data_IF_658974436369
#
_entry.id   IF_658974436369
#
_cell.length_a   1.000
_cell.length_b   1.000
_cell.length_c   1.000
_cell.angle_alpha   90.00
_cell.angle_beta   90.00
_cell.angle_gamma   90.00
#
_symmetry.space_group_name_H-M   'P 1'
#
loop_
_entity.id
_entity.type
_entity.pdbx_description
1 polymer ?
#
# COMPACT_ATOMS: atom_id res chain seq x y z
N UNK A 1 71.57 14.41 -46.12
CA UNK A 1 72.17 12.70 -45.48
C UNK A 1 71.51 12.63 -44.29
N UNK A 2 71.10 11.39 -44.14
CA UNK A 2 69.92 10.64 -42.96
C UNK A 2 71.26 10.71 -41.46
N UNK A 3 70.72 11.16 -40.56
CA UNK A 3 70.35 10.32 -39.44
C UNK A 3 69.58 11.01 -38.09
N UNK A 4 69.13 10.36 -37.67
CA UNK A 4 67.90 10.70 -36.50
C UNK A 4 68.90 11.04 -35.06
N UNK A 5 68.23 11.32 -34.19
CA UNK A 5 68.76 11.54 -32.43
C UNK A 5 67.40 11.91 -31.71
N UNK A 6 66.56 11.31 -31.14
CA UNK A 6 66.12 11.59 -30.69
C UNK A 6 65.81 13.06 -29.14
N UNK A 7 65.56 13.57 -29.17
CA UNK A 7 65.23 14.36 -27.83
C UNK A 7 63.95 13.86 -27.22
N UNK A 8 64.31 13.61 -26.16
CA UNK A 8 63.59 12.83 -24.69
C UNK A 8 62.70 14.74 -24.48
N UNK A 9 61.56 14.47 -23.94
CA UNK A 9 61.05 15.72 -23.79
C UNK A 9 60.76 14.84 -22.30
N UNK A 10 60.66 15.96 -21.43
CA UNK A 10 60.50 16.23 -19.87
C UNK A 10 58.52 16.10 -19.81
N UNK A 11 58.35 14.97 -20.77
CA UNK A 11 56.37 15.40 -20.26
C UNK A 11 56.07 14.03 -18.94
N UNK A 12 56.98 13.00 -18.54
CA UNK A 12 56.74 12.61 -17.45
C UNK A 12 56.34 13.04 -16.20
N UNK A 13 56.79 14.19 -15.84
CA UNK A 13 56.95 15.05 -14.30
C UNK A 13 55.60 15.70 -14.29
N UNK A 14 55.21 16.18 -15.04
CA UNK A 14 54.25 17.56 -15.09
C UNK A 14 52.95 16.64 -15.34
N UNK A 15 52.58 15.67 -16.17
CA UNK A 15 51.60 14.69 -16.28
C UNK A 15 51.33 14.20 -14.40
N UNK A 16 52.81 13.80 -14.16
CA UNK A 16 52.34 12.96 -12.30
C UNK A 16 52.19 13.96 -11.46
N UNK A 17 52.49 15.21 -11.81
CA UNK A 17 52.08 16.61 -10.76
C UNK A 17 51.05 16.17 -11.04
N UNK A 18 49.89 16.99 -12.01
CA UNK A 18 48.82 17.34 -12.19
C UNK A 18 47.90 15.76 -11.76
N UNK A 19 48.33 14.94 -11.95
CA UNK A 19 47.28 13.59 -11.23
C UNK A 19 47.30 13.28 -10.13
N UNK A 20 48.34 14.09 -8.86
CA UNK A 20 48.01 14.13 -7.24
C UNK A 20 47.71 15.02 -7.10
N UNK A 21 47.36 16.61 -7.95
CA UNK A 21 46.75 17.37 -7.34
C UNK A 21 44.90 17.20 -7.56
N UNK A 22 44.62 16.16 -7.98
CA UNK A 22 43.07 15.92 -8.48
C UNK A 22 42.73 15.08 -7.82
N UNK A 23 43.41 13.91 -6.86
CA UNK A 23 43.49 13.19 -5.97
C UNK A 23 42.96 13.35 -4.49
N UNK A 24 42.89 14.74 -4.41
CA UNK A 24 42.66 14.76 -2.41
C UNK A 24 41.61 16.13 -2.50
N UNK A 25 40.45 15.72 -3.39
CA UNK A 25 39.29 16.51 -3.03
C UNK A 25 38.37 15.69 -2.53
N UNK A 26 37.88 15.48 -0.93
CA UNK A 26 36.73 14.47 -0.55
C UNK A 26 35.63 14.61 -0.97
N UNK A 27 35.19 13.21 -1.20
CA UNK A 27 33.65 13.20 -1.82
C UNK A 27 32.94 13.21 -0.46
N UNK A 28 32.28 14.75 0.09
CA UNK A 28 31.24 14.27 0.52
C UNK A 28 30.19 14.39 -0.37
N UNK A 29 29.63 12.47 0.63
CA UNK A 29 28.20 11.79 0.04
C UNK A 29 27.19 12.97 0.11
N UNK A 30 27.13 14.13 -0.66
CA UNK A 30 25.82 14.80 -1.07
C UNK A 30 24.76 13.52 -1.24
N UNK A 31 23.90 13.01 -0.94
CA UNK A 31 22.87 12.50 -1.62
C UNK A 31 21.75 13.14 -2.18
N UNK A 32 21.76 12.78 -3.36
CA UNK A 32 21.20 13.80 -4.72
C UNK A 32 19.48 13.18 -4.26
N UNK A 33 19.03 14.13 -3.18
CA UNK A 33 17.56 13.84 -2.73
C UNK A 33 16.81 14.82 -3.59
N UNK A 34 16.87 15.15 -5.08
CA UNK A 34 16.26 16.31 -5.38
C UNK A 34 16.83 16.19 -6.87
N UNK A 35 15.37 15.12 -7.09
CA UNK A 35 15.17 15.10 -9.34
C UNK A 35 14.03 14.43 -9.40
N UNK A 36 13.07 14.51 -8.55
CA UNK A 36 11.52 14.21 -9.12
C UNK A 36 10.24 15.05 -8.67
N UNK A 37 10.78 15.83 -8.34
CA UNK A 37 9.75 17.03 -8.40
C UNK A 37 9.16 18.27 -9.36
N UNK A 38 9.33 17.93 -10.40
CA UNK A 38 9.97 18.61 -11.76
C UNK A 38 9.02 18.51 -12.81
N UNK A 39 8.42 17.01 -12.91
CA UNK A 39 8.03 16.43 -14.02
C UNK A 39 6.49 15.94 -13.78
N UNK A 40 5.84 16.56 -14.44
CA UNK A 40 4.25 16.21 -14.29
C UNK A 40 3.41 16.84 -12.08
N UNK A 41 3.16 17.66 -12.23
CA UNK A 41 2.74 18.64 -11.05
C UNK A 41 2.20 19.98 -11.67
N UNK A 42 1.19 20.10 -13.00
CA UNK A 42 1.04 21.68 -13.56
C UNK A 42 -1.14 21.87 -13.14
N UNK A 43 -1.61 20.62 -11.93
CA UNK A 43 -2.68 20.53 -11.92
C UNK A 43 -2.87 19.94 -10.09
N UNK A 44 -2.19 19.69 -8.77
CA UNK A 44 -2.46 19.45 -8.27
C UNK A 44 -1.96 20.46 -7.19
N UNK A 45 -2.96 20.48 -5.93
CA UNK A 45 -2.55 21.19 -4.80
C UNK A 45 -1.58 20.84 -4.09
N UNK A 46 -1.10 21.60 -3.29
CA UNK A 46 0.45 21.64 -2.81
C UNK A 46 0.49 20.20 -1.48
N UNK A 47 1.42 19.31 -1.05
CA UNK A 47 1.72 18.35 -0.16
C UNK A 47 0.49 18.94 1.15
N UNK A 48 -0.25 18.15 1.31
CA UNK A 48 -0.52 18.79 2.75
C UNK A 48 0.60 18.22 3.92
N UNK A 49 1.12 19.14 4.66
CA UNK A 49 1.54 18.84 5.79
C UNK A 49 1.10 17.25 6.92
N UNK A 50 1.47 16.86 6.98
CA UNK A 50 0.97 16.05 8.30
C UNK A 50 1.85 15.76 9.06
N UNK A 51 1.12 16.47 10.14
CA UNK A 51 1.55 16.97 11.51
C UNK A 51 1.89 15.73 12.68
N UNK A 52 3.08 15.29 13.32
CA UNK A 52 2.86 14.38 14.38
C UNK A 52 2.25 14.92 15.49
N UNK A 53 1.92 15.06 16.33
CA UNK A 53 1.51 15.30 17.92
C UNK A 53 2.66 15.06 18.56
N UNK A 54 3.55 15.86 19.56
CA UNK A 54 4.03 15.76 20.72
C UNK A 54 2.82 15.23 21.40
N UNK A 55 3.43 14.23 22.61
CA UNK A 55 3.08 13.43 23.58
C UNK A 55 2.32 14.90 24.87
N UNK A 56 1.39 15.32 24.35
CA UNK A 56 0.71 16.47 26.20
C UNK A 56 1.23 15.58 27.18
N UNK A 57 1.37 16.53 28.23
CA UNK A 57 1.48 16.29 29.88
C UNK A 57 0.18 15.47 29.98
N UNK A 58 0.15 14.35 30.32
CA UNK A 58 -1.06 13.18 30.55
C UNK A 58 -1.84 12.65 29.59
N UNK A 59 -1.44 13.05 28.07
CA UNK A 59 -1.34 12.09 27.11
C UNK A 59 -0.57 10.32 27.01
N UNK A 60 -1.47 9.48 27.05
CA UNK A 60 -0.87 7.98 27.41
C UNK A 60 -0.06 7.76 25.71
N UNK A 61 0.15 6.33 26.22
CA UNK A 61 1.38 5.98 24.80
C UNK A 61 0.85 6.05 23.87
N UNK A 62 0.12 6.93 22.88
CA UNK A 62 -0.62 7.04 21.52
C UNK A 62 0.20 8.31 20.90
N UNK A 63 0.37 7.80 19.59
CA UNK A 63 0.96 8.78 18.81
C UNK A 63 -0.79 9.08 17.41
N UNK A 64 -0.78 10.20 17.64
CA UNK A 64 -2.11 10.80 16.47
C UNK A 64 -1.51 11.36 15.69
N UNK A 65 -1.87 10.98 14.33
CA UNK A 65 -1.56 12.22 13.16
C UNK A 65 -2.71 12.95 12.99
N UNK A 66 -2.27 14.00 12.40
CA UNK A 66 -3.07 15.41 12.11
C UNK A 66 -2.96 15.92 10.38
N UNK A 67 -3.73 16.19 9.69
CA UNK A 67 -4.00 16.90 8.31
C UNK A 67 -4.22 18.40 8.51
N UNK A 68 -3.05 19.09 8.11
CA UNK A 68 -3.10 20.91 9.12
C UNK A 68 -4.39 21.11 7.31
N UNK A 69 -5.77 21.25 8.10
CA UNK A 69 -7.16 21.86 7.62
C UNK A 69 -6.69 23.37 6.92
N UNK A 70 -7.02 23.17 5.33
CA UNK A 70 -7.02 24.66 4.71
C UNK A 70 -8.59 24.62 5.07
N UNK A 71 -8.77 25.86 5.39
CA UNK A 71 -10.49 26.42 4.99
C UNK A 71 -11.56 25.53 5.85
N UNK A 72 -12.14 26.22 6.79
CA UNK A 72 -13.35 26.32 7.18
C UNK A 72 -14.38 26.29 6.87
N UNK A 73 -14.69 25.32 6.06
CA UNK A 73 -16.11 25.01 5.82
C UNK A 73 -17.18 24.61 6.78
N UNK A 74 -17.86 25.44 7.19
CA UNK A 74 -18.91 24.93 8.06
C UNK A 74 -19.80 23.15 8.03
N UNK A 75 -18.56 22.65 7.77
CA UNK A 75 -18.97 20.88 7.29
C UNK A 75 -18.76 20.35 8.98
N UNK A 76 -19.43 19.46 9.23
CA UNK A 76 -19.49 18.32 10.16
C UNK A 76 -18.22 17.24 9.59
N UNK A 77 -17.76 17.51 9.07
CA UNK A 77 -16.65 16.25 8.05
C UNK A 77 -15.57 17.00 8.43
N UNK A 78 -13.99 16.18 9.18
CA UNK A 78 -12.50 16.56 9.37
C UNK A 78 -12.02 15.52 9.00
N UNK A 79 -10.49 15.86 8.62
CA UNK A 79 -9.83 14.39 8.66
C UNK A 79 -9.63 14.11 9.17
N UNK A 80 -9.56 12.27 8.96
CA UNK A 80 -9.55 11.55 9.97
C UNK A 80 -8.53 11.64 10.86
N UNK A 81 -8.56 11.84 11.90
CA UNK A 81 -7.73 11.36 13.18
C UNK A 81 -7.62 9.59 13.55
N UNK A 82 -6.44 9.04 13.41
CA UNK A 82 -5.95 7.35 13.12
C UNK A 82 -4.94 7.95 14.25
N UNK A 83 -5.09 7.18 15.88
CA UNK A 83 -4.20 6.88 16.78
C UNK A 83 -3.59 5.59 16.86
N UNK A 84 -1.82 5.87 17.17
CA UNK A 84 -1.31 4.30 16.84
C UNK A 84 -1.03 3.79 18.47
N UNK A 85 -0.87 2.75 18.56
CA UNK A 85 -0.50 2.13 19.87
C UNK A 85 0.69 1.32 19.32
N UNK A 86 1.76 1.30 19.72
CA UNK A 86 2.64 0.52 19.74
C UNK A 86 3.52 -0.34 20.66
N UNK A 87 2.85 -0.27 21.59
CA UNK A 87 3.11 -1.00 23.22
C UNK A 87 3.38 -2.42 22.91
N UNK A 88 3.55 -2.92 21.86
CA UNK A 88 3.26 -4.21 21.35
C UNK A 88 4.54 -4.27 20.93
N UNK A 89 5.47 -3.22 20.31
CA UNK A 89 6.62 -3.20 19.55
C UNK A 89 7.70 -2.41 20.81
N UNK A 90 7.39 -2.41 22.14
CA UNK A 90 8.32 -2.10 22.87
C UNK A 90 8.47 -2.79 24.17
N UNK A 91 7.56 -3.99 23.77
CA UNK A 91 7.49 -5.26 24.85
C UNK A 91 8.15 -6.14 24.43
N UNK A 92 9.14 -6.68 24.71
CA UNK A 92 10.52 -7.75 24.45
C UNK A 92 9.76 -8.56 24.26
N UNK A 93 9.22 -9.64 24.82
CA UNK A 93 8.13 -10.30 25.08
C UNK A 93 7.31 -10.88 23.73
N UNK A 94 6.75 -9.82 23.22
CA UNK A 94 6.00 -9.56 21.92
C UNK A 94 6.38 -9.61 20.55
N UNK A 95 7.47 -9.85 20.72
CA UNK A 95 7.97 -9.80 19.07
C UNK A 95 9.81 -10.38 19.66
N UNK A 96 10.04 -11.02 18.54
CA UNK A 96 11.19 -12.08 18.16
C UNK A 96 12.80 -10.53 18.16
N UNK A 97 13.32 -11.09 19.42
CA UNK A 97 14.69 -10.45 19.36
C UNK A 97 15.72 -11.29 18.95
N UNK A 98 16.03 -12.52 19.41
CA UNK A 98 16.63 -13.39 18.33
C UNK A 98 16.07 -14.86 18.16
N UNK A 99 16.43 -15.07 16.89
CA UNK A 99 16.38 -16.76 15.91
C UNK A 99 16.06 -17.59 17.81
N UNK A 100 15.36 -18.59 17.29
CA UNK A 100 14.87 -19.53 18.49
C UNK A 100 14.40 -19.33 19.23
N UNK A 101 13.69 -18.20 19.73
CA UNK A 101 12.65 -17.75 20.62
C UNK A 101 11.22 -18.42 19.67
N UNK A 102 10.29 -18.62 21.26
CA UNK A 102 9.14 -18.98 21.08
C UNK A 102 8.19 -17.59 21.31
N UNK A 103 8.20 -17.35 21.07
CA UNK A 103 6.76 -16.51 21.08
C UNK A 103 5.31 -16.06 20.27
N UNK A 104 4.72 -15.13 20.30
CA UNK A 104 3.14 -15.55 19.93
C UNK A 104 2.90 -14.69 18.83
N UNK A 105 2.68 -15.09 17.55
CA UNK A 105 2.12 -15.19 16.29
C UNK A 105 1.44 -13.95 15.95
N UNK A 106 0.61 -13.81 16.97
CA UNK A 106 -0.77 -13.24 16.91
C UNK A 106 -2.05 -13.56 16.05
N UNK A 107 -1.77 -14.72 15.82
CA UNK A 107 -2.89 -16.04 15.54
C UNK A 107 -3.23 -17.38 16.13
N UNK A 108 -2.69 -17.02 17.65
CA UNK A 108 -2.78 -17.93 18.51
C UNK A 108 -2.12 -19.12 18.74
N UNK A 109 -1.00 -18.78 17.84
CA UNK A 109 0.77 -20.43 18.08
C UNK A 109 1.29 -19.44 18.77
N UNK A 110 2.51 -20.16 19.75
CA UNK A 110 3.61 -19.84 19.98
C UNK A 110 4.42 -20.60 18.76
N UNK A 111 5.47 -20.12 18.28
CA UNK A 111 6.52 -20.64 17.01
C UNK A 111 7.54 -20.01 17.42
N UNK A 112 8.58 -21.14 17.22
CA UNK A 112 9.83 -20.26 17.19
C UNK A 112 10.19 -19.43 16.20
N UNK A 113 10.66 -18.22 16.46
CA UNK A 113 11.65 -17.33 15.75
C UNK A 113 12.19 -17.65 14.79
N UNK A 114 12.25 -17.34 13.50
CA UNK A 114 13.30 -17.34 12.19
C UNK A 114 14.10 -16.57 12.12
N UNK A 115 15.52 -16.22 11.74
CA UNK A 115 16.08 -15.23 11.56
C UNK A 115 15.65 -13.87 10.91
N UNK A 116 15.05 -14.75 9.88
CA UNK A 116 14.15 -12.96 8.84
C UNK A 116 12.94 -12.84 10.26
N UNK A 117 12.48 -13.06 11.00
CA UNK A 117 11.71 -12.48 12.11
C UNK A 117 12.11 -11.55 12.93
N UNK A 118 13.40 -11.68 13.67
CA UNK A 118 14.33 -10.85 14.40
C UNK A 118 14.01 -9.35 13.83
N UNK A 119 13.59 -8.68 14.93
CA UNK A 119 13.32 -7.61 14.87
C UNK A 119 14.61 -6.64 15.92
N UNK A 120 15.29 -5.97 14.75
CA UNK A 120 16.16 -5.45 15.56
C UNK A 120 15.82 -3.77 16.07
N UNK A 121 16.26 -2.94 16.36
CA UNK A 121 16.02 -1.71 17.33
C UNK A 121 15.86 -0.33 15.67
N UNK A 122 16.62 -0.70 14.99
CA UNK A 122 16.62 0.20 13.72
C UNK A 122 15.46 0.05 12.76
N UNK A 123 15.24 -1.65 12.48
CA UNK A 123 13.69 -2.17 12.15
C UNK A 123 12.47 -1.49 12.62
N UNK A 124 12.78 -1.64 13.95
CA UNK A 124 11.70 -0.66 15.06
C UNK A 124 11.45 0.57 14.61
N UNK A 125 12.48 1.18 14.79
CA UNK A 125 12.50 2.83 14.44
C UNK A 125 12.24 2.86 13.16
N UNK A 126 12.54 2.21 11.69
CA UNK A 126 11.75 2.82 10.61
C UNK A 126 9.99 2.06 10.55
N UNK A 127 9.93 1.02 10.95
CA UNK A 127 8.38 0.77 11.11
C UNK A 127 7.19 2.16 11.55
N UNK A 128 7.87 2.00 13.33
CA UNK A 128 7.65 3.33 14.00
C UNK A 128 7.62 5.15 13.67
N UNK A 129 8.88 5.18 12.18
CA UNK A 129 9.06 6.83 12.38
C UNK A 129 9.19 7.10 10.77
N UNK A 130 8.66 6.23 10.09
CA UNK A 130 8.63 5.85 8.72
C UNK A 130 7.46 5.37 7.91
N UNK A 131 7.64 4.16 8.13
CA UNK A 131 6.20 3.35 7.29
C UNK A 131 4.57 3.41 8.09
N UNK A 132 4.89 3.39 9.60
CA UNK A 132 3.26 4.02 9.83
C UNK A 132 2.60 5.38 9.72
N UNK A 133 3.70 6.28 9.74
CA UNK A 133 3.02 7.70 9.73
C UNK A 133 2.81 8.20 8.16
N UNK A 134 3.62 7.61 7.13
CA UNK A 134 3.15 7.59 5.72
C UNK A 134 1.72 6.67 5.17
N UNK A 135 1.84 5.37 6.28
CA UNK A 135 0.37 4.72 5.60
C UNK A 135 -0.64 5.11 5.99
N UNK A 136 -0.63 5.79 7.62
CA UNK A 136 -1.68 6.82 8.19
C UNK A 136 -2.19 7.68 7.59
N UNK A 137 -1.14 9.02 6.97
CA UNK A 137 -0.93 9.89 5.88
C UNK A 137 -2.15 9.66 4.71
N UNK A 138 -1.46 8.56 4.22
CA UNK A 138 -2.45 8.28 3.09
C UNK A 138 -4.11 8.05 3.52
N UNK A 139 -4.43 7.80 3.98
CA UNK A 139 -6.03 7.40 4.78
C UNK A 139 -5.99 9.23 5.14
N UNK A 140 -5.18 9.90 5.91
CA UNK A 140 -5.87 10.84 6.81
C UNK A 140 -5.93 12.29 5.70
N UNK A 141 -5.31 12.02 4.66
CA UNK A 141 -5.87 13.04 3.50
C UNK A 141 -6.24 12.87 2.96
N UNK A 142 -6.85 11.91 2.70
CA UNK A 142 -8.15 10.85 1.58
C UNK A 142 -9.82 10.75 1.97
N UNK A 143 -9.46 10.98 3.55
CA UNK A 143 -10.95 10.34 4.05
C UNK A 143 -11.25 11.52 5.34
N UNK A 144 -12.39 12.45 5.08
CA UNK A 144 -13.18 12.91 5.99
C UNK A 144 -13.74 11.84 6.80
N UNK A 145 -13.90 12.32 8.04
CA UNK A 145 -15.01 11.78 8.83
C UNK A 145 -15.51 12.52 9.61
N UNK A 146 -17.23 12.22 10.48
CA UNK A 146 -17.89 12.87 11.44
C UNK A 146 -17.05 12.36 12.59
N UNK A 147 -16.53 13.08 13.30
CA UNK A 147 -15.38 13.00 14.64
C UNK A 147 -16.49 11.98 15.67
N UNK A 148 -15.95 10.95 16.28
CA UNK A 148 -15.82 10.02 17.05
C UNK A 148 -16.24 10.99 18.20
N UNK A 149 -17.13 10.59 19.21
CA UNK A 149 -17.23 11.04 20.13
C UNK A 149 -15.71 10.82 21.60
N UNK A 150 -15.42 11.44 21.50
CA UNK A 150 -14.43 11.32 22.95
C UNK A 150 -14.21 11.80 24.29
N UNK A 151 -13.65 11.11 25.23
CA UNK A 151 -12.54 10.19 25.34
C UNK A 151 -13.78 8.79 24.83
N UNK A 152 -13.07 7.78 24.03
CA UNK A 152 -13.99 6.39 23.79
C UNK A 152 -12.76 5.20 24.75
N UNK A 153 -12.95 4.75 25.11
CA UNK A 153 -12.82 3.52 26.14
C UNK A 153 -12.89 2.48 25.29
N UNK A 154 -11.13 1.78 25.22
CA UNK A 154 -11.08 0.21 24.48
C UNK A 154 -11.08 -0.52 25.80
N UNK A 155 -11.76 -1.20 25.85
CA UNK A 155 -11.34 -2.81 27.05
C UNK A 155 -10.09 -4.26 26.12
N UNK A 156 -9.78 -4.36 27.15
CA UNK A 156 -8.90 -6.05 27.09
C UNK A 156 -9.71 -6.77 25.83
N UNK A 157 -9.09 -6.79 24.90
CA UNK A 157 -9.83 -7.90 23.89
C UNK A 157 -9.76 -9.26 24.22
N UNK A 158 -10.89 -9.80 24.13
CA UNK A 158 -11.32 -11.28 24.56
C UNK A 158 -11.00 -12.24 23.05
N UNK A 159 -11.25 -13.41 23.03
CA UNK A 159 -11.70 -14.01 22.26
C UNK A 159 -12.97 -14.04 21.26
N UNK A 160 -13.62 -13.17 21.84
CA UNK A 160 -15.23 -13.06 20.84
C UNK A 160 -14.49 -12.26 19.40
N UNK A 161 -13.37 -10.85 19.75
CA UNK A 161 -13.13 -10.14 18.98
C UNK A 161 -11.40 -10.88 17.93
N UNK A 162 -11.45 -12.14 18.18
CA UNK A 162 -10.91 -12.82 17.13
C UNK A 162 -9.40 -12.59 17.80
N UNK A 163 -8.63 -12.39 16.74
CA UNK A 163 -7.34 -12.06 16.48
C UNK A 163 -6.74 -11.06 17.13
N UNK A 164 -7.64 -10.32 17.40
CA UNK A 164 -7.46 -8.72 18.53
C UNK A 164 -7.12 -9.22 19.64
N UNK A 165 -7.69 -9.85 20.23
CA UNK A 165 -7.14 -10.51 21.63
C UNK A 165 -5.68 -10.66 21.68
N UNK A 166 -4.69 -11.02 20.69
CA UNK A 166 -3.44 -10.88 21.44
C UNK A 166 -2.36 -9.54 21.20
N UNK A 167 -3.35 -8.65 21.48
CA UNK A 167 -3.11 -7.02 21.00
C UNK A 167 -3.01 -6.58 22.36
N UNK A 168 -1.58 -5.72 23.02
CA UNK A 168 -2.07 -5.44 23.81
C UNK A 168 -2.15 -3.76 23.63
N UNK A 169 -4.01 -3.55 24.53
CA UNK A 169 -4.57 -2.30 25.21
C UNK A 169 -4.00 -1.10 25.94
N UNK A 170 -3.23 -0.84 26.15
CA UNK A 170 -2.71 0.20 27.06
C UNK A 170 -4.19 0.39 28.56
N UNK A 171 -3.43 0.58 29.68
CA UNK A 171 -4.22 0.71 30.69
C UNK A 171 -5.05 2.28 30.52
N UNK A 172 -3.85 3.06 30.07
CA UNK A 172 -4.75 4.81 30.17
C UNK A 172 -5.79 4.33 28.85
N UNK A 173 -6.30 3.06 27.76
CA UNK A 173 -7.13 3.42 26.86
C UNK A 173 -8.25 2.59 27.56
N UNK A 174 -8.07 1.79 28.52
CA UNK A 174 -8.65 1.11 29.27
C UNK A 174 -9.67 2.18 30.23
N UNK A 175 -8.81 2.89 30.76
CA UNK A 175 -9.62 3.95 32.22
C UNK A 175 -10.43 5.60 32.11
N UNK A 176 -9.41 5.89 31.44
CA UNK A 176 -9.31 7.46 30.86
C UNK A 176 -9.75 7.73 29.26
N UNK A 177 -9.63 6.37 28.22
CA UNK A 177 -9.83 6.42 27.20
C UNK A 177 -9.20 7.08 26.04
N UNK A 178 -9.37 6.99 24.84
CA UNK A 178 -8.53 7.07 23.84
C UNK A 178 -9.07 8.90 23.44
N UNK A 179 -8.38 10.10 23.19
CA UNK A 179 -8.84 11.37 22.86
C UNK A 179 -8.30 11.85 21.72
N UNK A 180 -8.75 12.55 21.17
CA UNK A 180 -8.51 13.20 19.97
C UNK A 180 -8.00 12.64 18.88
N UNK A 181 -8.61 11.42 19.03
CA UNK A 181 -8.99 9.80 17.79
C UNK A 181 -10.50 10.02 17.21
N UNK A 182 -10.67 9.45 15.94
CA UNK A 182 -11.77 8.58 15.35
C UNK A 182 -11.35 7.19 15.29
N UNK A 183 -10.39 6.66 15.54
CA UNK A 183 -10.05 5.46 15.73
C UNK A 183 -8.72 5.33 15.85
N UNK A 184 -8.41 4.07 17.14
CA UNK A 184 -7.15 3.65 16.97
C UNK A 184 -6.52 2.41 17.16
N UNK A 185 -5.14 1.86 15.92
CA UNK A 185 -4.54 0.89 15.74
C UNK A 185 -3.83 0.52 16.90
N UNK A 186 -3.72 -1.32 17.37
CA UNK A 186 -2.63 -1.47 18.36
C UNK A 186 -1.63 -2.35 16.93
N UNK A 187 -0.40 -1.73 16.86
CA UNK A 187 0.53 -2.23 16.32
C UNK A 187 1.04 -3.02 17.19
N UNK A 188 1.54 -4.27 16.18
CA UNK A 188 2.29 -5.52 16.19
C UNK A 188 3.43 -6.43 14.91
N UNK A 189 4.07 -6.46 15.17
CA UNK A 189 5.36 -7.18 14.07
C UNK A 189 6.48 -8.27 15.04
N UNK A 190 5.67 -9.54 14.15
CA UNK A 190 6.31 -11.05 14.73
C UNK A 190 6.58 -11.58 13.49
N UNK A 191 5.79 -11.97 12.86
CA UNK A 191 6.01 -12.83 11.97
C UNK A 191 5.99 -12.85 10.04
N UNK A 192 6.50 -13.66 9.79
CA UNK A 192 7.01 -13.65 7.82
C UNK A 192 5.17 -13.86 6.91
N UNK A 193 4.36 -14.06 7.65
CA UNK A 193 3.19 -14.70 7.48
C UNK A 193 2.56 -13.38 6.78
N UNK A 194 3.23 -12.13 6.46
CA UNK A 194 2.34 -10.91 5.68
C UNK A 194 1.95 -10.09 6.62
N UNK A 195 1.55 -8.97 6.26
CA UNK A 195 0.83 -7.98 6.76
C UNK A 195 -0.37 -8.00 6.76
N UNK A 196 -0.97 -7.98 7.84
CA UNK A 196 -2.75 -8.23 7.87
C UNK A 196 -3.11 -6.86 9.02
N UNK A 197 -4.63 -6.85 9.01
CA UNK A 197 -5.41 -6.41 9.75
C UNK A 197 -6.89 -6.08 9.98
N UNK A 198 -7.69 -6.19 11.19
CA UNK A 198 -8.47 -6.60 11.24
C UNK A 198 -9.50 -5.64 12.35
N UNK A 199 -10.90 -4.88 12.34
CA UNK A 199 -11.42 -4.36 12.81
C UNK A 199 -11.55 -4.90 14.26
N UNK A 200 -11.27 -4.41 15.24
CA UNK A 200 -11.96 -4.93 16.84
C UNK A 200 -13.26 -4.52 17.57
N UNK A 201 -13.35 -3.09 17.31
CA UNK A 201 -14.48 -2.64 17.81
C UNK A 201 -15.43 -1.36 16.93
N UNK A 202 -16.20 -1.07 16.90
CA UNK A 202 -17.61 -0.61 16.22
C UNK A 202 -18.26 0.51 17.21
N UNK A 203 -17.95 1.49 16.16
CA UNK A 203 -18.56 3.06 17.09
C UNK A 203 -20.31 2.24 17.08
N UNK A 204 -21.31 3.50 17.85
CA UNK A 204 -22.39 3.20 17.47
C UNK A 204 -23.33 3.47 15.99
N UNK A 205 -22.59 4.29 15.62
CA UNK A 205 -23.15 4.30 13.82
C UNK A 205 -22.28 2.82 12.91
N UNK A 206 -21.64 1.89 13.70
CA UNK A 206 -21.51 0.67 12.94
C UNK A 206 -19.91 0.96 12.35
N UNK A 207 -19.36 2.11 12.47
CA UNK A 207 -17.81 2.64 11.88
C UNK A 207 -17.11 1.97 12.75
N UNK A 208 -16.08 1.29 12.21
CA UNK A 208 -14.46 0.57 12.80
C UNK A 208 -14.23 1.89 13.60
N UNK A 209 -14.30 1.97 15.37
CA UNK A 209 -13.03 3.41 15.64
C UNK A 209 -11.94 2.33 16.62
N UNK A 210 -11.36 0.80 16.64
CA UNK A 210 -10.10 0.39 16.61
C UNK A 210 -9.76 -0.77 16.03
N UNK A 211 -8.50 -1.43 15.20
CA UNK A 211 -8.18 -2.17 14.47
C UNK A 211 -7.09 -2.58 15.33
N UNK A 212 -6.78 -3.89 14.82
CA UNK A 212 -5.11 -4.91 15.46
C UNK A 212 -4.74 -4.79 13.79
N UNK A 213 -3.41 -4.37 13.82
CA UNK A 213 -2.27 -4.55 12.77
C UNK A 213 -1.08 -5.27 13.16
N UNK A 214 -1.47 -5.80 12.49
CA UNK A 214 0.25 -6.69 12.22
C UNK A 214 0.94 -6.40 10.76
N UNK A 215 1.89 -6.31 11.00
CA UNK A 215 3.20 -5.60 10.10
C UNK A 215 4.27 -6.99 10.04
N UNK A 216 4.45 -7.17 9.04
CA UNK A 216 5.90 -8.13 8.05
C UNK A 216 7.22 -7.15 9.04
N UNK A 217 8.00 -8.09 9.61
CA UNK A 217 9.19 -7.70 9.83
C UNK A 217 9.99 -7.16 8.30
N UNK A 218 10.48 -6.16 8.28
CA UNK A 218 10.80 -5.38 7.29
C UNK A 218 12.37 -6.16 6.54
N UNK A 219 12.47 -7.03 5.85
CA UNK A 219 13.62 -7.23 4.85
C UNK A 219 13.33 -7.28 3.49
N UNK A 220 12.56 -7.63 3.10
CA UNK A 220 12.00 -8.15 1.39
C UNK A 220 11.51 -6.50 0.89
N UNK A 221 11.36 -5.62 1.35
CA UNK A 221 9.88 -4.06 0.29
C UNK A 221 11.51 -3.09 0.52
N UNK A 222 10.86 -1.93 -0.13
CA UNK A 222 12.00 -1.02 0.64
C UNK A 222 10.47 -0.26 1.25
N UNK A 223 10.97 0.99 1.64
CA UNK A 223 9.91 1.53 3.18
C UNK A 223 8.57 2.27 1.86
N UNK A 224 8.76 2.63 1.01
CA UNK A 224 7.45 3.22 0.23
C UNK A 224 6.35 1.83 -0.01
N UNK A 225 6.97 0.43 -0.30
CA UNK A 225 6.00 -0.75 -0.45
C UNK A 225 5.79 -1.26 1.26
N UNK A 226 6.58 -1.17 1.58
CA UNK A 226 5.82 -1.49 3.20
C UNK A 226 4.64 -0.53 4.01
N UNK A 227 5.00 1.43 3.37
CA UNK A 227 3.90 1.68 3.66
C UNK A 227 2.79 1.03 2.89
N UNK A 228 2.61 1.60 1.63
CA UNK A 228 1.64 0.88 0.96
C UNK A 228 0.33 -0.28 1.52
N UNK A 229 1.65 -1.27 1.82
CA UNK A 229 1.11 -3.38 2.20
C UNK A 229 0.96 -2.36 3.73
N UNK A 230 1.06 -1.19 4.87
CA UNK A 230 0.53 -1.24 5.61
C UNK A 230 -0.74 -0.19 5.16
N UNK A 231 -0.99 1.15 4.45
CA UNK A 231 -2.31 1.44 4.38
C UNK A 231 -3.15 0.58 3.51
N UNK A 232 -2.77 -0.61 2.85
CA UNK A 232 -3.91 -2.00 2.19
C UNK A 232 -4.40 -2.65 3.48
N UNK A 233 -3.54 -2.53 4.38
CA UNK A 233 -3.86 -3.25 5.85
C UNK A 233 -4.68 -2.51 6.97
N UNK A 234 -4.44 -1.14 6.83
CA UNK A 234 -5.56 0.13 7.54
C UNK A 234 -6.63 0.01 6.65
N UNK A 235 -6.72 0.15 5.54
CA UNK A 235 -7.93 0.42 4.71
C UNK A 235 -8.80 -1.31 5.23
N UNK A 236 -8.65 -1.93 5.38
CA UNK A 236 -9.23 -3.57 5.76
C UNK A 236 -10.11 -3.02 7.49
N UNK A 237 -8.79 -2.60 7.92
CA UNK A 237 -9.23 -2.46 9.68
C UNK A 237 -10.63 -1.23 9.80
N UNK A 238 -10.41 -0.06 8.47
CA UNK A 238 -11.14 0.88 7.97
C UNK A 238 -12.70 0.59 7.84
N UNK A 239 -12.84 -0.67 7.48
CA UNK A 239 -14.39 -1.26 6.81
C UNK A 239 -14.43 -1.38 5.30
N UNK A 240 -13.38 -1.63 4.38
CA UNK A 240 -13.07 -2.30 3.22
C UNK A 240 -13.15 -3.86 3.51
N UNK A 241 -14.35 -4.14 3.57
CA UNK A 241 -14.51 -5.51 3.51
C UNK A 241 -15.76 -6.55 3.18
N UNK A 242 -15.94 -7.41 2.87
CA UNK A 242 -17.54 -8.06 2.30
C UNK A 242 -18.58 -7.45 3.29
N UNK A 243 -17.88 -7.85 4.32
CA UNK A 243 -19.28 -7.76 5.82
C UNK A 243 -19.72 -6.20 5.37
N UNK A 244 -19.09 -4.86 5.58
CA UNK A 244 -19.24 -3.64 5.44
C UNK A 244 -19.90 -4.14 3.99
N UNK A 245 -19.13 -3.93 3.04
CA UNK A 245 -20.16 -3.78 1.83
C UNK A 245 -21.47 -4.40 1.65
N UNK A 246 -21.35 -5.69 2.09
CA UNK A 246 -23.18 -6.01 2.27
C UNK A 246 -23.80 -5.71 2.99
N UNK A 247 -23.26 -5.00 4.47
CA UNK A 247 -24.54 -4.53 5.32
C UNK A 247 -24.68 -2.96 4.85
N UNK A 248 -24.56 -2.33 3.92
CA UNK A 248 -24.39 -1.55 3.37
C UNK A 248 -24.84 -1.60 1.67
N UNK A 249 -25.34 -2.85 1.46
CA UNK A 249 -26.03 -2.83 -0.03
C UNK A 249 -25.22 -2.61 -1.19
N UNK A 250 -24.05 -2.79 -0.90
CA UNK A 250 -22.89 -1.98 -1.92
C UNK A 250 -22.68 -3.65 -3.02
N UNK A 251 -23.46 -4.77 -2.50
CA UNK A 251 -22.74 -5.73 -3.70
C UNK A 251 -24.15 -6.13 -4.37
N UNK A 252 -23.42 -6.80 -5.43
CA UNK A 252 -24.41 -7.42 -6.92
C UNK A 252 -23.54 -8.48 -7.18
N UNK A 253 -24.52 -9.66 -7.09
CA UNK A 253 -23.87 -10.79 -7.67
C UNK A 253 -24.01 -11.16 -9.62
N UNK A 254 -22.85 -11.28 -10.06
CA UNK A 254 -23.27 -11.44 -11.92
C UNK A 254 -22.58 -12.45 -12.51
N UNK A 255 -24.08 -13.21 -13.05
CA UNK A 255 -23.59 -14.51 -13.36
C UNK A 255 -22.86 -14.33 -14.93
N UNK A 256 -22.15 -14.97 -15.56
CA UNK A 256 -21.59 -15.26 -16.96
C UNK A 256 -20.86 -14.26 -17.07
N UNK A 257 -19.80 -13.91 -16.57
CA UNK A 257 -18.82 -12.63 -16.56
C UNK A 257 -18.04 -13.15 -17.49
N UNK A 258 -17.88 -12.67 -18.54
CA UNK A 258 -16.41 -13.21 -19.43
C UNK A 258 -16.69 -14.91 -19.59
N UNK A 259 -18.08 -14.86 -19.90
CA UNK A 259 -18.49 -16.50 -20.32
C UNK A 259 -18.05 -17.48 -18.98
N UNK A 260 -17.57 -16.74 -17.78
CA UNK A 260 -17.61 -17.85 -16.33
C UNK A 260 -19.29 -18.48 -16.16
N UNK A 261 -18.92 -19.55 -15.30
CA UNK A 261 -19.65 -20.08 -14.82
C UNK A 261 -20.38 -19.79 -13.53
N UNK A 262 -19.48 -19.47 -12.83
CA UNK A 262 -19.33 -19.34 -11.42
C UNK A 262 -19.76 -17.24 -11.44
N UNK A 263 -20.62 -17.14 -10.46
CA UNK A 263 -21.24 -16.17 -10.04
C UNK A 263 -20.14 -14.81 -9.67
N UNK A 264 -19.53 -14.02 -9.73
CA UNK A 264 -18.79 -13.07 -9.74
C UNK A 264 -19.48 -11.97 -9.06
N UNK A 265 -18.70 -11.31 -7.69
CA UNK A 265 -19.19 -10.56 -6.86
C UNK A 265 -18.81 -8.97 -7.36
N UNK A 266 -19.75 -8.37 -7.26
CA UNK A 266 -19.25 -6.83 -8.21
C UNK A 266 -19.73 -5.57 -6.95
N UNK A 267 -19.15 -4.38 -6.56
CA UNK A 267 -19.41 -3.49 -5.94
C UNK A 267 -20.09 -2.42 -6.90
N UNK A 268 -21.57 -2.29 -6.64
CA UNK A 268 -22.53 -1.90 -7.71
C UNK A 268 -22.99 0.22 -6.88
N UNK A 269 -22.32 0.42 -5.93
CA UNK A 269 -23.02 1.71 -5.34
C UNK A 269 -22.77 2.97 -5.50
N UNK A 270 -23.26 3.81 -5.74
CA UNK A 270 -23.65 4.81 -6.60
C UNK A 270 -22.27 5.53 -7.24
N UNK A 271 -21.39 6.23 -5.87
CA UNK A 271 -20.18 6.68 -6.24
C UNK A 271 -18.86 6.05 -6.89
N UNK A 272 -18.76 4.74 -6.06
CA UNK A 272 -17.92 3.71 -6.85
C UNK A 272 -18.08 3.27 -8.24
N UNK A 273 -19.60 3.12 -8.62
CA UNK A 273 -20.27 2.65 -9.80
C UNK A 273 -20.15 3.58 -10.88
N UNK A 274 -19.72 4.96 -10.24
CA UNK A 274 -19.66 6.37 -11.52
C UNK A 274 -18.18 6.31 -11.68
N UNK A 275 -17.21 6.22 -10.97
CA UNK A 275 -15.88 5.99 -10.56
C UNK A 275 -15.31 5.10 -11.71
N UNK A 276 -15.81 3.93 -11.25
CA UNK A 276 -15.92 2.95 -12.37
C UNK A 276 -15.70 3.27 -13.79
N UNK A 277 -17.22 3.69 -13.72
CA UNK A 277 -17.33 4.36 -15.78
C UNK A 277 -16.45 5.23 -16.39
N UNK A 278 -15.88 5.83 -15.21
CA UNK A 278 -15.30 6.94 -15.57
C UNK A 278 -13.57 6.54 -15.55
N UNK A 279 -12.87 5.95 -15.28
CA UNK A 279 -12.36 5.22 -15.06
C UNK A 279 -11.72 3.77 -16.29
N UNK A 280 -12.74 3.21 -16.51
CA UNK A 280 -12.90 2.53 -17.64
C UNK A 280 -13.24 3.30 -18.94
N UNK A 281 -13.89 3.83 -18.90
CA UNK A 281 -14.65 4.50 -19.99
C UNK A 281 -15.35 3.19 -20.59
N UNK A 282 -16.28 3.53 -19.42
CA UNK A 282 -17.26 2.03 -20.09
C UNK A 282 -18.26 2.28 -19.18
N UNK A 283 -19.60 2.84 -19.86
CA UNK A 283 -20.93 3.17 -19.23
C UNK A 283 -21.88 2.04 -19.01
N UNK A 284 -22.06 0.88 -19.40
CA UNK A 284 -22.62 -0.14 -19.02
C UNK A 284 -21.61 -0.88 -18.41
N UNK A 285 -20.94 -0.90 -17.71
CA UNK A 285 -20.13 -1.79 -16.14
C UNK A 285 -21.28 -1.33 -15.14
N UNK A 286 -21.12 -2.71 -14.68
CA UNK A 286 -22.38 -2.77 -13.58
C UNK A 286 -21.56 -2.54 -12.69
N UNK A 287 -20.46 -2.03 -12.12
CA UNK A 287 -19.79 -1.97 -10.94
C UNK A 287 -18.03 -2.12 -11.32
N UNK A 288 -17.66 -2.56 -10.17
CA UNK A 288 -15.93 -2.94 -10.05
C UNK A 288 -16.01 -4.44 -9.54
N UNK A 289 -15.00 -5.64 -9.63
CA UNK A 289 -15.72 -6.74 -9.37
C UNK A 289 -14.60 -6.72 -8.23
N UNK A 290 -14.87 -7.88 -7.43
CA UNK A 290 -13.81 -8.34 -6.10
C UNK A 290 -13.59 -9.64 -6.27
N UNK A 291 -12.27 -10.18 -6.24
CA UNK A 291 -11.81 -11.09 -6.15
C UNK A 291 -11.66 -11.49 -4.13
N UNK A 292 -12.04 -13.41 -4.32
CA UNK A 292 -11.58 -13.64 -2.98
C UNK A 292 -10.65 -14.72 -3.11
N UNK A 293 -9.41 -13.41 -2.04
CA UNK A 293 -8.02 -14.25 -1.26
C UNK A 293 -8.63 -14.92 -0.12
N UNK A 294 -8.35 -16.17 0.46
CA UNK A 294 -8.60 -17.15 1.73
C UNK A 294 -9.47 -16.25 2.66
N UNK A 295 -10.51 -15.80 1.86
CA UNK A 295 -11.78 -15.31 2.71
C UNK A 295 -11.57 -13.02 2.69
N UNK A 296 -10.78 -13.15 2.42
CA UNK A 296 -10.80 -11.65 2.21
C UNK A 296 -10.80 -10.97 0.70
N UNK A 297 -11.50 -9.95 0.12
CA UNK A 297 -12.56 -9.64 -0.77
C UNK A 297 -11.76 -8.45 -0.95
N UNK A 298 -10.85 -8.52 -2.32
CA UNK A 298 -10.21 -7.44 -2.41
C UNK A 298 -10.69 -6.73 -4.08
N UNK A 299 -10.29 -5.72 -5.17
CA UNK A 299 -10.31 -5.54 -5.95
C UNK A 299 -9.83 -6.73 -6.73
N UNK A 300 -10.37 -6.93 -7.80
CA UNK A 300 -9.97 -8.26 -8.94
C UNK A 300 -8.85 -7.64 -9.33
N UNK A 301 -7.74 -8.52 -9.34
CA UNK A 301 -6.67 -8.55 -9.58
C UNK A 301 -6.63 -8.28 -11.17
N UNK A 302 -7.33 -8.82 -12.14
CA UNK A 302 -7.70 -8.48 -13.70
C UNK A 302 -7.59 -6.99 -13.96
N UNK A 303 -8.55 -6.54 -13.29
CA UNK A 303 -9.16 -4.99 -13.53
C UNK A 303 -8.50 -3.65 -13.04
N UNK A 304 -7.98 -4.03 -11.18
CA UNK A 304 -7.43 -2.64 -10.67
C UNK A 304 -5.49 -3.54 -10.46
N UNK A 305 -4.99 -4.30 -11.32
CA UNK A 305 -3.64 -4.77 -10.80
C UNK A 305 -2.82 -3.58 -9.81
N UNK A 306 -2.52 -2.53 -9.84
CA UNK A 306 -1.92 -1.55 -9.52
C UNK A 306 -2.73 -1.01 -7.89
N UNK A 307 -3.98 -1.40 -7.90
CA UNK A 307 -4.90 -0.52 -7.31
C UNK A 307 -4.26 -0.87 -5.64
N UNK A 308 -4.73 0.06 -4.70
CA UNK A 308 -4.08 -0.12 -3.35
C UNK A 308 -4.88 -1.21 -2.87
N UNK A 309 -6.06 -1.82 -2.62
CA UNK A 309 -6.77 -2.48 -2.04
C UNK A 309 -6.99 -3.72 -3.28
N UNK A 310 -5.84 -4.32 -4.05
CA UNK A 310 -5.54 -5.34 -5.09
C UNK A 310 -4.54 -6.33 -4.56
N UNK A 311 -4.86 -7.15 -4.70
CA UNK A 311 -3.66 -8.56 -3.80
C UNK A 311 -2.35 -8.04 -4.36
N UNK A 312 -1.96 -7.62 -5.65
CA UNK A 312 -0.72 -7.24 -5.76
C UNK A 312 -0.61 -5.73 -5.13
N UNK A 313 -1.74 -4.90 -5.31
CA UNK A 313 -1.36 -3.47 -5.60
C UNK A 313 0.04 -3.10 -4.57
N UNK A 314 0.32 -3.58 -3.31
CA UNK A 314 1.53 -3.67 -2.48
C UNK A 314 2.73 -3.47 -3.51
N UNK A 315 2.94 -5.09 -4.35
CA UNK A 315 4.15 -5.22 -5.18
C UNK A 315 4.18 -4.16 -6.56
N UNK A 316 2.43 -3.53 -7.04
CA UNK A 316 2.58 -3.00 -8.30
C UNK A 316 2.07 -1.42 -7.89
N UNK A 317 2.61 -0.29 -7.24
CA UNK A 317 2.63 0.46 -6.55
C UNK A 317 1.60 0.68 -5.84
N UNK A 318 0.49 -0.10 -5.67
CA UNK A 318 -0.37 0.32 -4.61
C UNK A 318 -1.06 1.61 -4.73
N UNK A 319 -1.49 2.25 -6.16
CA UNK A 319 -2.49 3.23 -5.87
C UNK A 319 -3.46 3.95 -5.23
N UNK A 320 -3.56 4.57 -4.26
CA UNK A 320 -4.94 5.08 -3.68
C UNK A 320 -6.13 5.76 -4.62
N UNK A 321 -6.17 5.16 -5.33
CA UNK A 321 -6.99 5.52 -6.15
C UNK A 321 -8.87 5.87 -5.94
N UNK A 322 -9.40 6.73 -6.87
CA UNK A 322 -10.44 6.81 -6.88
C UNK A 322 -12.10 5.86 -6.43
N UNK A 323 -11.46 4.74 -7.25
CA UNK A 323 -11.92 3.47 -6.84
C UNK A 323 -12.29 3.54 -5.37
N UNK A 324 -10.84 3.15 -4.30
CA UNK A 324 -11.14 3.42 -2.89
C UNK A 324 -11.72 3.96 -2.60
N UNK A 325 -11.70 5.41 -2.56
CA UNK A 325 -11.76 6.61 -2.07
C UNK A 325 -13.67 6.61 -2.23
N UNK A 326 -14.35 5.87 -3.47
CA UNK A 326 -15.47 5.92 -3.49
C UNK A 326 -16.02 4.68 -2.91
N UNK A 327 -15.61 3.74 -2.48
CA UNK A 327 -15.79 2.49 -1.64
C UNK A 327 -16.16 2.76 -0.60
N UNK A 328 -15.03 3.69 -0.29
CA UNK A 328 -15.44 4.21 1.58
C UNK A 328 -15.91 5.39 1.64
N UNK A 329 -16.50 6.41 0.59
CA UNK A 329 -17.80 7.14 0.74
C UNK A 329 -18.95 6.48 0.68
N UNK A 330 -19.05 5.30 -0.40
CA UNK A 330 -20.23 4.34 -0.40
C UNK A 330 -20.62 3.79 0.70
N UNK A 331 -19.49 3.68 1.91
CA UNK A 331 -19.92 2.92 3.02
C UNK A 331 -20.59 3.68 3.84
N UNK A 332 -20.88 4.94 3.91
CA UNK A 332 -21.73 6.38 4.61
C UNK A 332 -20.66 6.65 6.20
N UNK A 333 -19.70 6.00 5.92
CA UNK A 333 -18.67 6.00 7.25
C UNK A 333 -17.56 7.20 6.60
N UNK A 334 -17.26 7.56 5.70
CA UNK A 334 -15.96 8.71 5.04
C UNK A 334 -16.76 9.50 4.33
N UNK A 335 -16.20 10.74 4.11
CA UNK A 335 -16.33 11.35 2.68
C UNK A 335 -14.57 11.10 1.88
N UNK A 336 -14.78 11.12 0.62
CA UNK A 336 -13.74 11.10 0.16
C UNK A 336 -13.21 12.92 -0.39
N UNK A 337 -11.68 12.83 0.04
CA UNK A 337 -11.41 14.22 -0.32
C UNK A 337 -10.78 14.46 -2.07
N UNK A 338 -11.76 14.71 -3.01
CA UNK A 338 -11.64 13.90 -4.26
C UNK A 338 -10.44 15.29 -4.97
N UNK A 339 -9.55 14.85 -5.67
CA UNK A 339 -8.89 15.15 -6.25
C UNK A 339 -7.33 15.30 -5.96
N UNK A 340 -7.60 14.04 -4.73
CA UNK A 340 -6.07 13.80 -3.75
C UNK A 340 -5.84 11.81 -4.62
N UNK A 341 -6.63 11.39 -5.01
CA UNK A 341 -6.76 10.50 -6.15
C UNK A 341 -5.85 10.30 -7.00
N UNK A 342 -5.18 9.28 -6.67
CA UNK A 342 -3.89 8.92 -7.27
C UNK A 342 -4.72 8.09 -8.89
N UNK A 343 -3.70 8.82 -9.98
CA UNK A 343 -3.64 8.07 -10.91
C UNK A 343 -3.69 6.57 -11.20
N UNK A 344 -4.18 5.81 -11.64
CA UNK A 344 -4.07 4.32 -12.12
C UNK A 344 -4.05 4.00 -13.68
N UNK A 345 -2.85 3.83 -14.02
CA UNK A 345 -2.54 3.62 -15.97
C UNK A 345 -3.51 2.13 -15.94
N UNK A 346 -3.52 1.51 -15.11
CA UNK A 346 -4.17 0.23 -15.47
C UNK A 346 -5.51 0.06 -15.74
N UNK A 347 -6.22 -0.19 -17.08
CA UNK A 347 -7.55 -0.14 -17.18
C UNK A 347 -7.69 0.88 -17.17
N UNK A 348 -7.39 2.03 -17.44
CA UNK A 348 -8.01 3.55 -17.70
C UNK A 348 -8.07 3.57 -19.38
N UNK A 349 -9.21 4.05 -19.60
CA UNK A 349 -10.26 4.45 -20.66
C UNK A 349 -9.61 2.92 -21.63
N UNK A 350 -9.79 1.72 -21.21
CA UNK A 350 -9.90 0.57 -21.60
C UNK A 350 -11.19 -0.08 -22.44
N UNK A 351 -12.58 0.88 -22.37
CA UNK A 351 -13.23 0.66 -22.74
C UNK A 351 -13.95 -0.74 -22.60
N UNK A 352 -15.46 -0.74 -22.69
CA UNK A 352 -16.34 -1.92 -22.14
C UNK A 352 -16.03 -3.39 -22.59
N UNK A 353 -14.80 -3.42 -23.83
CA UNK A 353 -14.25 -4.81 -24.07
C UNK A 353 -13.49 -5.44 -23.18
N UNK A 354 -12.44 -4.31 -22.45
CA UNK A 354 -11.93 -4.98 -21.51
C UNK A 354 -12.40 -5.84 -20.06
N UNK A 355 -13.76 -5.28 -20.05
CA UNK A 355 -14.83 -5.55 -19.01
C UNK A 355 -15.14 -6.72 -19.12
N UNK A 356 -16.14 -6.97 -20.57
CA UNK A 356 -16.69 -7.97 -20.54
C UNK A 356 -16.19 -8.99 -21.93
N UNK A 357 -15.21 -8.37 -22.52
CA UNK A 357 -14.46 -9.81 -23.35
C UNK A 357 -13.27 -10.61 -22.26
N UNK A 358 -13.58 -12.25 -22.25
CA UNK A 358 -12.09 -12.65 -21.79
C UNK A 358 -10.94 -12.82 -22.58
N UNK A 359 -9.59 -12.94 -22.07
CA UNK A 359 -8.36 -12.58 -22.31
C UNK A 359 -8.16 -13.81 -23.56
N UNK A 360 -7.26 -13.78 -24.74
CA UNK A 360 -7.01 -14.40 -25.97
C UNK A 360 -5.90 -14.00 -26.41
N UNK A 361 -5.79 -14.90 -27.25
CA UNK A 361 -4.10 -14.15 -28.21
C UNK A 361 -3.96 -12.99 -28.52
N UNK A 362 -5.46 -12.36 -28.86
CA UNK A 362 -5.22 -11.03 -29.09
C UNK A 362 -4.71 -9.39 -28.01
N UNK A 363 -5.16 -10.20 -26.81
CA UNK A 363 -5.21 -9.43 -25.62
C UNK A 363 -4.07 -8.47 -25.32
N UNK A 364 -2.72 -9.09 -25.82
CA UNK A 364 -1.64 -8.19 -25.55
C UNK A 364 -1.53 -7.25 -26.62
N UNK A 365 -2.13 -7.23 -27.62
CA UNK A 365 -2.11 -6.53 -28.90
C UNK A 365 -3.21 -5.40 -28.67
N UNK A 366 -4.36 -5.92 -28.03
CA UNK A 366 -5.64 -4.88 -28.27
C UNK A 366 -4.86 -3.96 -26.78
N UNK A 367 -4.38 -4.49 -25.34
CA UNK A 367 -3.67 -3.81 -24.33
C UNK A 367 -2.80 -3.87 -24.14
N UNK A 368 -1.65 -3.25 -24.91
CA UNK A 368 -0.34 -3.68 -24.52
C UNK A 368 0.74 -3.08 -23.47
N UNK A 369 -0.11 -2.11 -22.80
CA UNK A 369 0.38 -1.19 -21.72
C UNK A 369 -0.24 -2.17 -20.52
N UNK A 370 -1.25 -3.62 -20.76
CA UNK A 370 -1.45 -4.43 -19.48
C UNK A 370 -1.58 -6.17 -19.62
N UNK A 371 -1.01 -6.01 -20.76
CA UNK A 371 -1.04 -7.80 -20.97
C UNK A 371 0.24 -7.86 -21.76
N UNK A 372 0.60 -9.25 -21.50
CA UNK A 372 1.62 -9.47 -22.59
C UNK A 372 1.79 -10.94 -23.34
N UNK A 373 2.40 -11.37 -24.18
CA UNK A 373 2.62 -12.71 -24.48
C UNK A 373 3.68 -13.50 -24.35
N UNK A 374 2.67 -14.32 -23.42
CA UNK A 374 3.57 -15.62 -22.61
C UNK A 374 4.70 -15.96 -24.09
N UNK A 375 4.59 -16.19 -25.26
CA UNK A 375 5.55 -16.16 -26.14
C UNK A 375 6.79 -15.57 -25.91
N UNK A 376 6.64 -14.27 -24.80
CA UNK A 376 7.99 -13.40 -25.33
C UNK A 376 8.17 -13.63 -23.53
N UNK A 377 8.02 -14.93 -22.85
CA UNK A 377 8.26 -14.47 -21.53
C UNK A 377 9.62 -15.00 -20.66
N UNK A 378 10.16 -14.73 -22.02
CA UNK A 378 12.09 -14.38 -21.80
C UNK A 378 12.50 -12.78 -21.68
N UNK A 379 11.79 -12.15 -22.36
CA UNK A 379 12.07 -10.34 -22.41
C UNK A 379 11.61 -10.27 -21.43
N UNK A 380 12.80 -9.93 -20.93
CA UNK A 380 12.96 -8.05 -19.88
C UNK A 380 12.10 -7.12 -20.25
N UNK A 381 11.22 -7.12 -19.73
CA UNK A 381 9.85 -5.91 -19.59
C UNK A 381 9.72 -5.43 -18.45
N UNK A 382 9.07 -3.93 -18.51
CA UNK A 382 9.18 -3.38 -17.35
C UNK A 382 7.63 -3.68 -16.79
N UNK A 383 7.50 -3.54 -15.32
CA UNK A 383 5.65 -3.72 -15.11
C UNK A 383 5.28 -2.12 -15.50
N UNK A 384 3.94 -2.67 -14.83
CA UNK A 384 2.89 -1.49 -15.60
C UNK A 384 2.83 -0.50 -14.99
N UNK A 385 3.90 -0.69 -13.71
CA UNK A 385 4.10 1.00 -12.90
C UNK A 385 5.12 1.14 -12.93
N UNK A 386 6.38 0.33 -13.75
CA UNK A 386 7.71 1.00 -13.93
C UNK A 386 8.23 0.83 -12.70
N UNK A 387 7.85 0.39 -11.52
CA UNK A 387 8.95 0.29 -10.02
C UNK A 387 9.70 -1.12 -10.91
N UNK A 388 10.15 -1.88 -11.09
CA UNK A 388 10.31 -3.20 -11.32
C UNK A 388 10.88 -3.49 -12.54
N UNK A 389 11.37 -4.09 -13.31
CA UNK A 389 11.17 -4.81 -13.98
C UNK A 389 11.36 -6.68 -13.72
N UNK A 390 10.36 -6.97 -14.93
CA UNK A 390 9.94 -8.67 -14.53
C UNK A 390 10.01 -9.33 -16.32
N UNK A 391 9.22 -10.11 -16.20
CA UNK A 391 9.49 -11.52 -17.36
C UNK A 391 7.29 -11.65 -17.64
N UNK A 392 7.26 -11.67 -18.64
CA UNK A 392 5.82 -12.03 -19.37
C UNK A 392 5.35 -13.62 -18.42
N UNK A 393 5.20 -13.64 -17.18
CA UNK A 393 5.03 -14.93 -16.31
C UNK A 393 3.91 -14.82 -14.97
N UNK A 394 3.48 -13.87 -14.44
CA UNK A 394 2.33 -13.60 -14.13
C UNK A 394 0.83 -13.81 -14.45
N UNK A 395 -0.20 -14.40 -14.25
CA UNK A 395 -1.37 -14.37 -14.45
C UNK A 395 -1.97 -13.79 -13.34
N UNK A 396 -3.33 -12.88 -13.77
CA UNK A 396 -4.22 -12.40 -12.92
C UNK A 396 -5.86 -12.82 -12.44
N UNK A 397 -5.84 -13.68 -13.12
CA UNK A 397 -6.94 -14.06 -13.10
C UNK A 397 -6.62 -15.86 -12.18
N UNK A 398 -5.37 -16.21 -12.10
CA UNK A 398 -5.42 -17.62 -11.36
C UNK A 398 -5.96 -17.34 -9.73
N UNK A 399 -6.08 -16.24 -9.34
CA UNK A 399 -6.69 -15.48 -7.70
C UNK A 399 -8.20 -16.11 -7.76
N UNK A 400 -8.92 -16.23 -8.89
CA UNK A 400 -10.46 -15.43 -8.82
C UNK A 400 -11.04 -16.99 -9.16
N UNK A 401 -10.45 -18.68 -8.92
CA UNK A 401 -11.17 -19.47 -8.66
C UNK A 401 -12.11 -19.79 -9.91
N UNK A 402 -12.48 -19.19 -11.14
CA UNK A 402 -13.14 -19.49 -11.94
C UNK A 402 -12.48 -20.09 -13.44
N UNK A 403 -12.78 -21.11 -14.53
CA UNK A 403 -12.21 -21.47 -15.34
C UNK A 403 -11.78 -20.75 -16.86
N UNK A 404 -10.88 -21.03 -16.85
CA UNK A 404 -9.69 -20.53 -18.06
C UNK A 404 -9.54 -19.31 -18.85
N UNK A 405 -9.74 -18.13 -18.24
CA UNK A 405 -9.27 -17.27 -18.50
C UNK A 405 -8.39 -17.36 -18.46
N UNK A 406 -6.86 -16.79 -18.83
CA UNK A 406 -5.31 -16.49 -18.97
C UNK A 406 -5.58 -15.26 -19.25
N UNK A 407 -4.52 -14.48 -18.75
CA UNK A 407 -4.42 -13.10 -18.62
C UNK A 407 -2.96 -12.94 -17.79
N UNK A 408 -1.99 -12.79 -18.88
CA UNK A 408 -0.46 -13.28 -19.14
C UNK A 408 -0.20 -11.35 -18.61
N UNK A 409 0.53 -11.28 -17.44
CA UNK A 409 0.81 -9.91 -17.01
C UNK A 409 2.84 -9.76 -17.10
N UNK A 410 3.39 -8.98 -16.97
CA UNK A 410 4.80 -8.41 -16.59
C UNK A 410 4.38 -8.66 -15.13
N UNK A 411 5.39 -9.72 -14.60
CA UNK A 411 5.44 -9.84 -13.09
C UNK A 411 7.11 -9.66 -12.92
N UNK A 412 7.42 -9.16 -11.33
CA UNK A 412 8.60 -9.24 -11.43
C UNK A 412 9.18 -10.40 -10.35
N UNK A 413 10.16 -11.45 -10.35
CA UNK A 413 10.96 -12.63 -9.74
C UNK A 413 10.55 -12.86 -8.51
N UNK A 414 9.99 -13.60 -8.42
CA UNK A 414 9.75 -13.81 -6.48
C UNK A 414 11.46 -13.58 -6.15
N UNK A 415 12.66 -13.38 -6.08
CA UNK A 415 13.51 -12.99 -5.49
C UNK A 415 14.49 -11.71 -5.56
N UNK A 416 13.89 -10.78 -6.44
CA UNK A 416 14.68 -9.76 -6.68
C UNK A 416 13.97 -8.53 -6.12
N UNK A 417 13.25 -8.38 -5.17
CA UNK A 417 12.90 -6.61 -4.85
C UNK A 417 14.05 -5.57 -4.45
N UNK A 418 15.29 -6.43 -4.49
CA UNK A 418 16.78 -5.40 -4.61
C UNK A 418 17.28 -4.70 -5.99
N UNK A 419 16.98 -3.96 -5.87
CA UNK A 419 17.29 -2.92 -7.68
C UNK A 419 16.44 -3.64 -8.78
N UNK A 420 15.57 -2.68 -9.25
CA UNK A 420 15.70 -2.00 -10.77
C UNK A 420 14.89 -1.63 -10.80
N UNK A 421 14.86 0.57 -10.69
CA UNK A 421 13.53 0.95 -10.78
C UNK A 421 13.66 1.19 -12.21
N UNK A 422 12.91 0.48 -13.28
CA UNK A 422 12.51 0.57 -14.82
C UNK A 422 12.94 2.16 -15.31
N UNK A 423 14.19 2.47 -15.43
CA UNK A 423 14.46 3.79 -15.72
C UNK A 423 15.25 3.67 -17.60
N UNK A 424 15.08 2.31 -18.04
CA UNK A 424 15.27 2.78 -19.36
C UNK A 424 14.57 3.45 -20.22
N UNK A 425 15.26 4.63 -20.96
CA UNK A 425 14.96 5.37 -22.13
C UNK A 425 14.81 4.51 -22.83
N UNK A 426 14.29 4.18 -23.92
CA UNK A 426 14.22 3.40 -25.15
C UNK A 426 15.12 3.59 -25.98
N UNK A 427 15.70 2.89 -25.89
CA UNK A 427 17.08 3.03 -27.60
C UNK A 427 16.59 3.27 -28.76
N UNK A 428 16.20 4.30 -29.26
CA UNK A 428 15.68 4.70 -30.34
C UNK A 428 15.63 3.85 -31.98
#
# INVERSE_FOLDING_TARGET
MRRRLHATPFLSLAVFLLLLMYGAGGCLAAAHRRAFDEVFWESGRPPTAMVRELPRKGQGATQAYTVAAAGEDKSDWAPIRIAVSTEDLKDTNKYCTKEGEAKLDFRGNNSSCTEDEVLTSEMIKTLVDEILPVAVGLHAERLLVQRVKTPFVVLPFTEKEGNCQYFKVPESHQKTGVTDADMVLYVASRSNYGTWAVPCMFGNDGRPIAGALHIMPFHALPVMHSARTTAHAIALTLGFSMEQMQKHDMLLSVTGVRGGTSPVTVVKSPVTLRKAKLHYGCDTTPGIELNNHDGVYLWSLRNAKDELMSLRGKEAAGYYTALTMAAFEDLGYYKAVWGMEEPMVWGNNSGCEFLTKPCSEETPTTFPGMFCDKKDAKSLRCTSTRQAIGTCSGDVVDVSGGEKETCSVVHPPHRILENLFCAAEGID
#
